data_IF_167683736692
#
_entry.id   IF_167683736692
#
_cell.length_a   1.000
_cell.length_b   1.000
_cell.length_c   1.000
_cell.angle_alpha   90.00
_cell.angle_beta   90.00
_cell.angle_gamma   90.00
#
_symmetry.space_group_name_H-M   'P 1'
#
loop_
_entity.id
_entity.type
_entity.pdbx_description
1 polymer ?
#
# COMPACT_ATOMS: atom_id res chain seq x y z
N UNK A 1 -61.45 -51.75 -11.64
CA UNK A 1 -60.65 -52.35 -10.38
C UNK A 1 -59.80 -51.70 -10.29
N UNK A 2 -60.21 -50.90 -8.91
CA UNK A 2 -59.34 -49.13 -8.37
C UNK A 2 -58.20 -49.64 -7.45
N UNK A 3 -57.09 -49.20 -8.27
CA UNK A 3 -55.69 -49.99 -7.57
C UNK A 3 -55.89 -49.17 -6.30
N UNK A 4 -55.88 -49.68 -4.89
CA UNK A 4 -55.50 -48.95 -3.88
C UNK A 4 -54.04 -48.67 -3.74
N UNK A 5 -53.44 -47.50 -4.18
CA UNK A 5 -52.48 -47.24 -3.67
C UNK A 5 -52.27 -47.17 -2.07
N UNK A 6 -51.89 -48.21 -1.30
CA UNK A 6 -51.61 -48.17 -0.17
C UNK A 6 -50.31 -47.02 0.26
N UNK A 7 -50.20 -46.24 0.64
CA UNK A 7 -48.73 -45.37 1.27
C UNK A 7 -48.91 -46.26 2.39
N UNK A 8 -47.75 -46.79 2.62
CA UNK A 8 -47.07 -46.94 4.00
C UNK A 8 -46.33 -45.94 4.35
N UNK A 9 -46.58 -44.80 5.34
CA UNK A 9 -46.02 -43.68 5.38
C UNK A 9 -45.12 -44.75 6.63
N UNK A 10 -43.64 -44.83 6.30
CA UNK A 10 -42.77 -45.00 7.36
C UNK A 10 -42.99 -44.19 8.30
N UNK A 11 -42.83 -43.78 9.21
CA UNK A 11 -42.71 -43.04 10.34
C UNK A 11 -41.14 -43.29 10.95
N UNK A 12 -40.30 -42.41 10.43
CA UNK A 12 -39.12 -42.32 11.01
C UNK A 12 -39.29 -41.96 12.41
N UNK A 13 -38.72 -42.78 13.31
CA UNK A 13 -38.13 -42.49 14.74
C UNK A 13 -37.57 -41.37 14.81
N UNK A 14 -37.12 -40.41 14.38
CA UNK A 14 -36.24 -39.45 14.38
C UNK A 14 -36.34 -38.50 15.23
N UNK A 15 -36.18 -38.28 16.32
CA UNK A 15 -36.26 -37.19 17.55
C UNK A 15 -36.02 -36.03 16.89
N UNK A 16 -36.62 -34.47 16.53
CA UNK A 16 -36.25 -33.57 16.25
C UNK A 16 -35.20 -32.84 16.31
N UNK A 17 -34.79 -31.64 15.89
CA UNK A 17 -33.67 -31.00 16.33
C UNK A 17 -33.84 -29.90 17.20
N UNK A 18 -33.10 -30.02 18.17
CA UNK A 18 -33.70 -28.83 19.32
C UNK A 18 -33.32 -27.19 18.73
N UNK A 19 -33.89 -26.42 19.10
CA UNK A 19 -33.31 -24.75 18.93
C UNK A 19 -32.36 -24.40 19.40
N UNK A 20 -31.05 -23.52 18.83
CA UNK A 20 -29.67 -23.23 19.41
C UNK A 20 -29.90 -21.85 19.31
N UNK A 21 -29.64 -20.59 20.51
CA UNK A 21 -29.87 -19.90 20.30
C UNK A 21 -28.29 -19.02 21.10
N UNK A 22 -27.98 -17.91 20.99
CA UNK A 22 -26.79 -17.06 21.53
C UNK A 22 -28.24 -16.21 22.37
N UNK A 23 -27.97 -16.20 23.93
CA UNK A 23 -28.68 -15.15 24.76
C UNK A 23 -27.94 -14.10 25.27
N UNK A 24 -28.19 -13.01 25.46
CA UNK A 24 -27.63 -11.92 26.20
C UNK A 24 -27.15 -12.49 27.66
N UNK A 25 -26.43 -12.05 27.98
CA UNK A 25 -25.56 -10.80 27.38
C UNK A 25 -24.47 -11.43 26.25
N UNK A 26 -24.02 -10.56 25.10
CA UNK A 26 -23.74 -10.38 24.04
C UNK A 26 -21.90 -10.56 24.10
N UNK A 27 -21.06 -11.10 23.88
CA UNK A 27 -19.80 -11.02 24.06
C UNK A 27 -18.99 -9.83 23.79
N UNK A 28 -18.32 -8.92 23.83
CA UNK A 28 -17.44 -7.32 23.19
C UNK A 28 -16.52 -8.35 23.60
N UNK A 29 -15.36 -9.20 24.11
CA UNK A 29 -14.08 -10.05 23.84
C UNK A 29 -14.02 -11.51 24.05
N UNK A 30 -13.12 -12.16 24.03
CA UNK A 30 -13.05 -13.34 23.80
C UNK A 30 -12.67 -14.17 25.34
N UNK A 31 -13.21 -13.36 26.01
CA UNK A 31 -12.60 -13.22 27.82
C UNK A 31 -14.10 -13.09 28.59
N UNK A 32 -15.08 -12.58 27.66
CA UNK A 32 -16.60 -12.42 28.15
C UNK A 32 -17.44 -13.55 27.98
N UNK A 33 -17.48 -13.71 28.73
CA UNK A 33 -18.75 -15.31 28.81
C UNK A 33 -19.91 -15.51 28.19
N UNK A 34 -20.21 -16.55 27.39
CA UNK A 34 -20.89 -16.51 26.35
C UNK A 34 -21.87 -17.53 26.97
N UNK A 35 -23.15 -16.94 26.45
CA UNK A 35 -24.62 -18.06 27.50
C UNK A 35 -25.01 -17.73 25.86
N UNK A 36 -25.13 -19.74 25.51
CA UNK A 36 -26.01 -20.10 24.33
C UNK A 36 -27.29 -21.13 25.40
N UNK A 37 -28.13 -20.60 24.68
CA UNK A 37 -29.41 -21.35 24.71
C UNK A 37 -29.75 -22.88 24.17
N UNK A 38 -30.08 -23.83 24.36
CA UNK A 38 -30.57 -25.16 23.55
C UNK A 38 -32.16 -25.13 24.02
N UNK A 39 -32.97 -25.27 23.40
CA UNK A 39 -34.45 -25.68 24.03
C UNK A 39 -34.78 -27.02 22.99
N UNK A 40 -35.35 -28.19 23.56
CA UNK A 40 -35.87 -28.98 23.31
C UNK A 40 -37.24 -28.85 22.33
N UNK A 41 -37.95 -28.83 21.40
CA UNK A 41 -39.35 -29.00 20.96
C UNK A 41 -40.60 -29.39 22.41
N UNK A 42 -41.83 -29.12 21.92
CA UNK A 42 -42.78 -28.93 22.65
C UNK A 42 -42.64 -30.47 24.10
N UNK A 43 -42.93 -31.40 23.35
CA UNK A 43 -42.95 -32.83 23.86
C UNK A 43 -42.02 -33.51 25.10
N UNK A 44 -40.26 -32.99 25.20
CA UNK A 44 -39.35 -33.18 25.60
C UNK A 44 -39.01 -32.35 26.22
N UNK A 45 -39.34 -32.56 27.70
CA UNK A 45 -38.88 -31.62 29.12
C UNK A 45 -37.69 -33.07 30.03
N UNK A 46 -37.30 -32.34 30.84
CA UNK A 46 -36.12 -33.08 31.45
C UNK A 46 -35.03 -33.73 30.68
N UNK A 47 -34.85 -33.06 29.57
CA UNK A 47 -33.89 -33.84 28.38
C UNK A 47 -32.42 -33.77 28.56
N UNK A 48 -31.32 -34.46 28.16
CA UNK A 48 -30.32 -34.14 28.89
C UNK A 48 -29.54 -33.64 27.13
N UNK A 49 -28.60 -32.08 27.43
CA UNK A 49 -28.40 -31.51 26.46
C UNK A 49 -26.61 -31.41 26.34
N UNK A 50 -26.24 -31.87 25.18
CA UNK A 50 -24.63 -31.80 24.85
C UNK A 50 -24.57 -30.50 23.89
N UNK A 51 -23.70 -29.71 24.09
CA UNK A 51 -23.27 -29.17 23.25
C UNK A 51 -21.84 -29.46 22.32
N UNK A 52 -21.68 -29.10 21.33
CA UNK A 52 -20.64 -29.25 20.57
C UNK A 52 -19.93 -28.46 19.41
N UNK A 53 -18.63 -28.17 19.66
CA UNK A 53 -18.02 -27.12 19.10
C UNK A 53 -16.93 -27.70 17.94
N UNK A 54 -17.06 -27.53 16.35
CA UNK A 54 -16.63 -28.23 15.65
C UNK A 54 -16.35 -29.52 15.49
N UNK A 55 -17.45 -30.30 16.15
CA UNK A 55 -17.84 -31.50 16.22
C UNK A 55 -17.01 -32.09 17.79
N UNK A 56 -16.80 -31.37 18.44
CA UNK A 56 -15.89 -31.51 19.94
C UNK A 56 -17.21 -31.41 21.12
N UNK A 57 -17.73 -32.78 22.05
CA UNK A 57 -18.13 -32.13 22.96
C UNK A 57 -17.56 -31.17 23.35
N UNK A 58 -17.99 -30.01 23.89
CA UNK A 58 -17.83 -28.69 25.11
C UNK A 58 -18.62 -29.14 26.26
N UNK A 59 -19.83 -29.02 26.38
CA UNK A 59 -20.51 -29.32 27.95
C UNK A 59 -21.74 -30.30 27.82
N UNK A 60 -22.11 -30.51 28.71
CA UNK A 60 -23.22 -31.28 28.98
C UNK A 60 -23.91 -30.91 30.29
N UNK A 61 -25.36 -30.68 29.73
CA UNK A 61 -26.22 -30.21 31.12
C UNK A 61 -27.74 -30.72 30.74
N UNK A 62 -28.01 -31.03 32.06
CA UNK A 62 -29.48 -32.08 32.12
C UNK A 62 -30.50 -30.73 32.44
N UNK A 63 -31.58 -30.23 31.12
CA UNK A 63 -32.58 -29.91 31.96
C UNK A 63 -33.43 -30.27 33.40
N UNK A 64 -33.98 -29.37 34.49
CA UNK A 64 -35.12 -29.28 35.10
C UNK A 64 -36.00 -30.41 34.35
N UNK A 65 -36.51 -31.37 35.78
CA UNK A 65 -38.12 -32.17 35.22
C UNK A 65 -39.22 -31.31 34.08
N UNK A 66 -39.48 -30.28 34.26
CA UNK A 66 -40.17 -29.31 34.38
C UNK A 66 -39.54 -28.29 33.23
N UNK A 67 -38.59 -28.57 32.57
CA UNK A 67 -37.72 -27.26 31.67
C UNK A 67 -37.83 -28.28 30.32
N UNK A 68 -37.74 -27.66 29.48
CA UNK A 68 -37.53 -28.04 28.00
C UNK A 68 -36.20 -27.73 27.12
N UNK A 69 -35.33 -26.86 28.14
CA UNK A 69 -33.81 -26.48 27.83
C UNK A 69 -33.38 -25.93 29.07
N UNK A 70 -31.87 -25.99 28.24
CA UNK A 70 -30.86 -25.40 29.07
C UNK A 70 -30.33 -23.85 28.67
N UNK A 71 -29.54 -23.40 29.06
CA UNK A 71 -28.42 -22.04 28.92
C UNK A 71 -26.75 -22.82 29.74
N UNK A 72 -26.40 -22.73 28.35
CA UNK A 72 -24.56 -23.33 28.27
C UNK A 72 -24.34 -22.00 28.93
N UNK A 73 -22.99 -21.88 29.84
CA UNK A 73 -22.06 -20.98 30.59
C UNK A 73 -21.21 -21.29 29.97
N UNK A 74 -20.21 -20.58 28.79
CA UNK A 74 -18.87 -20.29 28.18
C UNK A 74 -18.18 -19.63 28.93
N UNK A 75 -17.29 -19.65 30.44
CA UNK A 75 -16.89 -18.91 30.81
C UNK A 75 -14.99 -18.91 30.28
N UNK A 76 -14.30 -18.24 29.81
CA UNK A 76 -12.86 -18.31 29.34
C UNK A 76 -12.34 -20.15 28.99
N UNK A 77 -13.09 -20.56 28.51
CA UNK A 77 -12.51 -22.35 28.56
C UNK A 77 -12.44 -22.72 27.17
N UNK A 78 -12.57 -22.24 26.28
CA UNK A 78 -12.23 -23.10 25.32
C UNK A 78 -11.41 -22.47 24.17
N UNK A 79 -10.16 -21.78 24.30
CA UNK A 79 -8.64 -21.83 23.14
C UNK A 79 -8.41 -23.21 22.55
N UNK A 80 -8.97 -24.68 23.32
CA UNK A 80 -8.12 -25.60 22.90
C UNK A 80 -9.44 -26.29 21.74
N UNK A 81 -10.51 -25.55 21.72
CA UNK A 81 -11.45 -26.45 20.37
C UNK A 81 -11.28 -25.87 19.56
N UNK A 82 -10.80 -26.68 18.26
CA UNK A 82 -11.18 -26.27 16.93
C UNK A 82 -12.16 -25.22 16.71
N UNK A 83 -11.48 -23.85 16.18
CA UNK A 83 -12.53 -22.96 15.98
C UNK A 83 -13.38 -23.82 14.97
N UNK A 84 -14.80 -23.39 14.96
CA UNK A 84 -16.17 -23.27 14.10
C UNK A 84 -17.42 -23.12 15.01
N UNK A 85 -18.73 -23.59 14.24
CA UNK A 85 -19.93 -23.15 15.21
C UNK A 85 -20.00 -24.25 15.89
N UNK A 86 -21.14 -23.10 17.13
CA UNK A 86 -21.10 -24.37 18.24
C UNK A 86 -22.78 -25.17 17.56
N UNK A 87 -23.01 -26.32 18.21
CA UNK A 87 -24.07 -27.53 17.64
C UNK A 87 -24.59 -27.60 18.94
N UNK A 88 -26.14 -28.05 19.00
CA UNK A 88 -26.56 -29.02 20.19
C UNK A 88 -27.59 -29.70 19.73
N UNK A 89 -27.19 -31.07 20.78
CA UNK A 89 -27.90 -32.21 20.50
C UNK A 89 -28.90 -32.30 22.22
N UNK A 90 -30.18 -33.00 22.21
CA UNK A 90 -30.07 -33.58 23.24
C UNK A 90 -30.66 -35.23 22.97
N UNK A 91 -30.60 -35.34 24.30
CA UNK A 91 -31.06 -36.73 24.64
C UNK A 91 -32.40 -37.22 25.30
N UNK A 92 -33.02 -38.32 25.31
CA UNK A 92 -34.30 -39.04 26.05
C UNK A 92 -34.01 -40.33 26.07
N UNK A 93 -34.56 -40.65 27.88
CA UNK A 93 -34.48 -42.48 27.43
C UNK A 93 -36.14 -42.29 26.79
N UNK A 94 -35.81 -43.33 25.46
CA UNK A 94 -36.94 -44.32 24.98
C UNK A 94 -37.35 -45.08 25.50
N UNK A 95 -38.59 -45.70 24.66
CA UNK A 95 -39.48 -46.64 25.49
C UNK A 95 -38.67 -47.87 26.46
N UNK A 96 -37.66 -48.23 25.40
CA UNK A 96 -36.85 -49.33 25.95
C UNK A 96 -35.43 -49.48 27.03
N UNK A 97 -35.77 -47.62 27.53
CA UNK A 97 -34.93 -47.14 28.48
C UNK A 97 -33.22 -46.99 27.81
N UNK A 98 -33.37 -47.06 26.61
CA UNK A 98 -32.60 -46.77 25.50
C UNK A 98 -32.36 -45.16 25.86
N UNK A 99 -30.97 -44.68 25.77
CA UNK A 99 -30.92 -43.52 25.04
C UNK A 99 -30.93 -42.75 23.77
N UNK A 100 -32.47 -42.18 23.43
CA UNK A 100 -32.39 -41.85 22.19
C UNK A 100 -31.85 -40.38 21.84
N UNK A 101 -31.03 -40.19 20.66
CA UNK A 101 -30.71 -38.65 20.38
C UNK A 101 -31.48 -37.95 19.38
N UNK A 102 -31.39 -36.72 19.52
CA UNK A 102 -31.98 -35.65 18.60
C UNK A 102 -31.00 -35.80 17.29
N UNK A 103 -31.47 -35.23 16.21
CA UNK A 103 -30.77 -34.43 15.20
C UNK A 103 -29.69 -33.17 15.86
N UNK A 104 -28.62 -33.15 15.13
CA UNK A 104 -27.70 -31.69 15.36
C UNK A 104 -28.80 -30.25 15.37
N UNK A 105 -28.85 -29.31 15.98
CA UNK A 105 -29.52 -28.11 15.95
C UNK A 105 -28.91 -27.58 14.57
N UNK A 106 -29.35 -26.44 14.26
CA UNK A 106 -28.44 -25.55 13.21
C UNK A 106 -27.15 -24.54 13.81
N UNK A 107 -26.27 -24.18 12.83
CA UNK A 107 -24.94 -23.74 13.77
C UNK A 107 -25.37 -22.51 14.57
N UNK A 108 -24.69 -22.15 15.28
CA UNK A 108 -24.52 -20.95 16.06
C UNK A 108 -23.51 -20.50 16.23
N UNK A 109 -23.06 -19.11 15.20
CA UNK A 109 -21.73 -18.49 15.06
C UNK A 109 -21.47 -17.26 16.41
N UNK A 110 -20.43 -17.86 16.93
CA UNK A 110 -19.97 -16.06 17.76
C UNK A 110 -19.15 -15.31 17.16
N UNK A 111 -19.54 -13.51 17.25
CA UNK A 111 -18.76 -12.87 16.60
C UNK A 111 -18.71 -11.64 17.80
N UNK A 112 -17.54 -11.65 17.63
CA UNK A 112 -17.00 -10.63 18.46
C UNK A 112 -17.16 -9.28 17.75
N UNK A 113 -17.44 -8.11 18.19
CA UNK A 113 -17.82 -6.86 17.80
C UNK A 113 -15.95 -6.48 17.54
N UNK A 114 -16.27 -5.69 15.94
CA UNK A 114 -14.18 -5.42 15.94
C UNK A 114 -13.94 -3.90 16.72
N UNK A 115 -13.05 -3.54 17.22
CA UNK A 115 -12.68 -2.53 17.56
C UNK A 115 -13.00 -1.32 16.38
N UNK A 116 -14.20 -0.76 16.43
CA UNK A 116 -14.09 0.89 15.74
C UNK A 116 -12.81 1.50 15.68
N UNK A 117 -11.99 2.02 16.49
CA UNK A 117 -10.91 2.41 16.68
C UNK A 117 -9.65 2.46 15.35
N UNK A 118 -9.44 0.63 15.02
CA UNK A 118 -8.97 0.68 13.95
C UNK A 118 -9.06 1.45 12.74
N UNK A 119 -10.25 1.50 12.78
CA UNK A 119 -10.71 2.29 11.42
C UNK A 119 -10.47 3.66 11.59
N UNK A 120 -11.12 4.19 12.82
CA UNK A 120 -10.13 5.33 12.92
C UNK A 120 -9.24 5.98 12.80
N UNK A 121 -8.20 4.85 13.75
CA UNK A 121 -6.74 4.95 13.20
C UNK A 121 -5.90 4.56 11.77
N UNK A 122 -6.95 3.86 10.82
CA UNK A 122 -6.48 3.58 9.58
C UNK A 122 -7.09 4.74 8.46
N UNK A 123 -8.09 5.30 9.05
CA UNK A 123 -8.52 6.37 8.37
C UNK A 123 -8.11 7.56 8.44
N UNK A 124 -7.36 8.04 9.36
CA UNK A 124 -6.16 9.03 10.25
C UNK A 124 -5.22 9.18 9.16
N UNK A 125 -4.63 7.38 9.73
CA UNK A 125 -3.03 7.22 8.77
C UNK A 125 -3.07 7.73 7.46
N UNK A 126 -4.02 6.92 6.53
CA UNK A 126 -4.11 7.56 5.33
C UNK A 126 -4.66 8.65 5.05
N UNK A 127 -5.38 9.63 5.59
CA UNK A 127 -5.75 10.72 5.69
C UNK A 127 -4.52 11.62 5.77
N UNK A 128 -3.48 11.40 6.58
CA UNK A 128 -2.19 12.03 7.05
C UNK A 128 -1.26 12.05 5.88
N UNK A 129 -1.36 10.71 5.12
CA UNK A 129 -0.76 10.40 3.99
C UNK A 129 -0.90 11.03 2.85
N UNK A 130 -1.65 10.94 2.43
CA UNK A 130 -2.60 11.76 1.54
C UNK A 130 -2.19 13.39 1.93
N UNK A 131 -2.73 14.00 2.80
CA UNK A 131 -2.18 15.37 2.94
C UNK A 131 -0.72 15.64 3.06
N UNK A 132 0.39 14.66 3.56
CA UNK A 132 1.82 14.87 3.21
C UNK A 132 2.09 15.04 2.03
N UNK A 133 1.49 13.64 0.96
CA UNK A 133 1.48 13.91 -0.34
C UNK A 133 1.48 15.03 -1.42
N UNK A 134 0.02 15.39 -0.58
CA UNK A 134 -0.26 16.49 -2.03
C UNK A 134 0.58 18.28 -1.12
N UNK A 135 1.18 18.26 0.15
CA UNK A 135 1.95 18.96 0.44
C UNK A 135 3.58 19.28 -0.27
N UNK A 136 3.58 17.82 -0.81
CA UNK A 136 5.04 18.21 -0.99
C UNK A 136 4.80 17.93 -2.60
N UNK A 137 3.86 17.87 -3.46
CA UNK A 137 3.44 17.68 -4.68
C UNK A 137 2.96 19.83 -5.22
N UNK A 138 2.98 20.56 -3.95
CA UNK A 138 2.86 22.09 -3.76
C UNK A 138 4.21 22.31 -3.84
N UNK A 139 4.57 21.72 -3.12
CA UNK A 139 6.48 22.68 -2.71
C UNK A 139 6.68 22.37 -3.91
N UNK A 140 6.65 20.87 -4.30
CA UNK A 140 7.31 21.08 -5.79
C UNK A 140 7.17 21.70 -6.95
N UNK A 141 5.95 22.12 -7.15
CA UNK A 141 5.25 22.69 -8.10
C UNK A 141 5.64 24.28 -7.82
N UNK A 142 5.74 24.95 -6.52
CA UNK A 142 6.06 26.13 -6.13
C UNK A 142 7.49 26.35 -6.80
N UNK A 143 8.21 25.53 -5.57
CA UNK A 143 9.74 25.72 -6.00
C UNK A 143 10.01 25.33 -7.75
N UNK A 144 9.23 24.67 -8.82
CA UNK A 144 9.95 24.88 -10.29
C UNK A 144 9.10 25.92 -10.85
N UNK A 145 7.94 26.68 -10.44
CA UNK A 145 7.61 27.79 -10.96
C UNK A 145 8.63 29.03 -10.16
N UNK A 146 9.24 28.77 -9.22
CA UNK A 146 9.99 30.16 -8.78
C UNK A 146 11.03 30.11 -9.36
N UNK A 147 11.73 28.86 -9.77
CA UNK A 147 13.62 28.63 -10.34
C UNK A 147 12.37 29.11 -11.94
N UNK A 148 11.81 29.00 -12.47
CA UNK A 148 11.25 29.04 -13.98
C UNK A 148 11.28 30.86 -13.88
N UNK A 149 10.76 31.30 -12.71
CA UNK A 149 10.11 32.85 -12.92
C UNK A 149 11.51 33.45 -12.74
N UNK A 150 12.61 32.94 -11.54
CA UNK A 150 13.65 33.53 -11.55
C UNK A 150 14.37 33.81 -12.64
N UNK A 151 14.82 32.52 -13.96
CA UNK A 151 15.04 32.22 -15.09
C UNK A 151 14.86 33.08 -16.24
N UNK A 152 13.11 33.42 -16.06
CA UNK A 152 12.10 34.26 -16.92
C UNK A 152 13.19 35.74 -16.37
N UNK A 153 13.44 36.42 -15.29
CA UNK A 153 13.92 37.81 -14.83
C UNK A 153 15.27 37.89 -15.44
N UNK A 154 16.07 36.69 -15.16
CA UNK A 154 18.00 36.42 -15.65
C UNK A 154 17.69 37.04 -16.77
N UNK A 155 16.73 36.22 -17.58
CA UNK A 155 16.81 36.23 -19.22
C UNK A 155 16.25 38.10 -19.73
N UNK A 156 15.36 38.79 -19.01
CA UNK A 156 15.12 39.69 -19.23
C UNK A 156 15.97 40.85 -18.90
N UNK A 157 16.50 40.90 -17.53
CA UNK A 157 17.69 41.38 -17.39
C UNK A 157 19.19 41.42 -18.27
N UNK A 158 19.13 40.25 -18.71
CA UNK A 158 20.41 40.05 -19.84
C UNK A 158 20.16 41.07 -20.90
N UNK A 159 20.67 42.38 -20.72
CA UNK A 159 20.75 43.77 -21.77
C UNK A 159 20.94 43.03 -23.48
N UNK A 160 20.59 42.04 -23.99
CA UNK A 160 21.34 41.49 -25.46
C UNK A 160 19.60 41.07 -25.68
N UNK A 161 18.58 40.62 -25.52
CA UNK A 161 17.69 40.12 -26.41
C UNK A 161 16.79 40.94 -27.21
N UNK A 162 16.46 42.09 -27.03
CA UNK A 162 15.60 42.90 -28.45
C UNK A 162 16.60 44.00 -28.91
N UNK A 163 17.99 44.12 -29.69
CA UNK A 163 18.42 45.55 -30.21
C UNK A 163 17.69 45.17 -31.96
N UNK A 164 16.15 45.69 -31.72
CA UNK A 164 15.99 45.72 -33.23
C UNK A 164 16.55 46.51 -33.97
N UNK A 165 17.52 46.01 -34.77
CA UNK A 165 18.14 46.20 -35.88
C UNK A 165 17.94 47.44 -37.18
N UNK A 166 17.27 48.32 -36.63
CA UNK A 166 16.82 49.74 -37.90
C UNK A 166 17.99 49.39 -38.24
N UNK A 167 18.17 48.97 -40.04
CA UNK A 167 19.13 49.01 -40.26
C UNK A 167 20.16 50.68 -40.21
N UNK A 168 20.92 50.63 -39.38
CA UNK A 168 21.95 51.82 -39.55
C UNK A 168 23.04 51.34 -40.00
N UNK A 169 23.50 51.94 -41.85
CA UNK A 169 24.59 52.03 -42.20
C UNK A 169 26.05 52.00 -41.39
N UNK A 170 26.59 50.99 -41.13
CA UNK A 170 27.73 51.26 -40.36
C UNK A 170 28.97 51.35 -41.74
N UNK A 171 29.16 51.95 -42.28
CA UNK A 171 30.17 52.09 -43.19
C UNK A 171 31.63 52.40 -42.37
N UNK A 172 32.28 51.85 -42.04
CA UNK A 172 33.62 52.06 -41.13
C UNK A 172 34.47 52.77 -42.27
N UNK A 173 34.87 54.10 -42.25
CA UNK A 173 35.53 55.03 -42.67
C UNK A 173 37.22 54.68 -42.51
N UNK A 174 37.87 53.85 -43.22
CA UNK A 174 39.22 53.66 -43.33
C UNK A 174 40.13 54.41 -44.12
N UNK A 175 40.26 55.67 -43.36
CA UNK A 175 41.21 57.20 -43.78
C UNK A 175 41.93 57.16 -43.37
N UNK A 176 42.73 56.59 -42.52
CA UNK A 176 43.76 56.88 -41.40
C UNK A 176 45.34 56.51 -42.43
N UNK A 177 45.12 55.50 -43.18
CA UNK A 177 46.54 55.45 -43.51
C UNK A 177 46.56 55.61 -45.33
N UNK A 178 46.62 56.50 -45.67
CA UNK A 178 47.35 56.83 -46.56
C UNK A 178 48.57 57.36 -46.99
N UNK A 179 49.36 56.13 -47.03
CA UNK A 179 50.67 56.42 -47.07
C UNK A 179 50.88 57.04 -48.36
N UNK A 180 51.15 58.35 -48.65
CA UNK A 180 51.66 58.97 -49.83
C UNK A 180 53.10 58.13 -50.45
N UNK A 181 52.73 57.52 -51.75
CA UNK A 181 54.26 57.12 -52.83
C UNK A 181 53.81 57.56 -53.93
N UNK A 182 54.46 58.72 -54.34
CA UNK A 182 54.40 58.69 -55.95
C UNK A 182 55.97 57.92 -56.22
N UNK A 183 55.59 57.27 -57.75
CA UNK A 183 56.25 55.96 -57.75
C UNK A 183 57.32 56.89 -58.91
N UNK A 184 58.62 55.87 -58.99
CA UNK A 184 59.16 55.76 -59.62
C UNK A 184 59.49 54.41 -60.23
N UNK A 185 59.85 53.75 -61.02
CA UNK A 185 60.15 52.39 -62.10
C UNK A 185 60.87 51.61 -61.18
N UNK A 186 60.71 50.39 -61.91
CA UNK A 186 61.95 49.39 -62.28
C UNK A 186 60.86 47.93 -61.31
N UNK A 187 61.39 46.65 -62.36
CA UNK A 187 61.83 45.55 -62.64
C UNK A 187 61.49 45.05 -60.69
N UNK A 188 61.49 43.21 -60.99
CA UNK A 188 61.19 42.15 -61.58
C UNK A 188 60.85 40.88 -60.98
N UNK A 189 60.48 40.04 -61.28
CA UNK A 189 59.96 38.93 -61.41
C UNK A 189 59.23 37.99 -60.22
N UNK A 190 57.93 37.76 -60.44
CA UNK A 190 57.57 35.98 -60.08
C UNK A 190 58.42 34.76 -59.73
N UNK A 191 58.01 33.89 -59.66
CA UNK A 191 56.97 33.18 -58.58
C UNK A 191 57.63 32.34 -57.31
N UNK A 192 56.57 31.45 -56.50
CA UNK A 192 56.01 30.34 -56.93
C UNK A 192 55.67 29.78 -55.32
N UNK A 193 54.73 29.45 -54.82
CA UNK A 193 53.85 28.23 -55.04
C UNK A 193 54.54 26.69 -54.36
N UNK A 194 53.89 26.39 -53.06
CA UNK A 194 52.88 25.13 -53.43
C UNK A 194 53.61 23.72 -52.36
N UNK A 195 52.90 23.20 -51.97
CA UNK A 195 52.84 21.83 -51.13
C UNK A 195 54.21 21.50 -50.39
N UNK A 196 54.48 20.81 -49.20
CA UNK A 196 53.19 19.68 -48.85
C UNK A 196 53.99 18.75 -48.48
N UNK A 197 53.79 18.12 -47.29
CA UNK A 197 53.72 16.58 -47.48
C UNK A 197 54.26 15.81 -46.12
N UNK A 198 52.81 15.99 -45.39
CA UNK A 198 53.14 14.25 -44.48
C UNK A 198 54.03 13.87 -43.53
N UNK A 199 54.39 13.02 -42.50
CA UNK A 199 53.98 11.53 -42.06
C UNK A 199 54.51 11.84 -40.64
N UNK A 200 53.88 10.90 -40.02
CA UNK A 200 53.72 10.36 -38.22
C UNK A 200 54.09 8.76 -38.10
N UNK A 201 54.92 8.35 -37.18
CA UNK A 201 55.14 8.50 -35.99
C UNK A 201 56.04 7.71 -35.28
N UNK A 202 56.13 8.56 -33.52
CA UNK A 202 56.75 7.06 -32.76
C UNK A 202 58.14 7.07 -32.34
N UNK A 203 58.51 7.21 -31.28
CA UNK A 203 58.73 6.12 -29.85
C UNK A 203 59.56 6.92 -28.45
N UNK A 204 59.10 5.86 -27.50
CA UNK A 204 59.21 6.51 -25.76
C UNK A 204 60.61 6.44 -25.39
N UNK A 205 60.52 7.31 -24.45
CA UNK A 205 61.68 7.28 -23.47
C UNK A 205 61.35 7.84 -21.86
N UNK A 206 61.55 6.29 -21.07
CA UNK A 206 61.09 7.35 -19.85
C UNK A 206 61.88 7.71 -19.17
N UNK A 207 61.81 8.87 -18.20
CA UNK A 207 62.63 8.93 -16.80
C UNK A 207 61.72 9.64 -15.27
N UNK A 208 62.17 8.86 -14.24
CA UNK A 208 62.18 8.77 -13.01
C UNK A 208 61.56 10.43 -12.58
N UNK A 209 60.07 10.11 -11.69
CA UNK A 209 59.97 10.32 -10.25
C UNK A 209 60.89 10.88 -9.08
N UNK A 210 60.79 11.68 -8.18
CA UNK A 210 60.81 12.01 -6.75
C UNK A 210 59.29 12.02 -5.95
N UNK A 211 59.27 10.97 -5.19
CA UNK A 211 58.54 11.34 -4.32
C UNK A 211 58.34 12.26 -2.85
N UNK A 212 57.58 12.83 -2.86
CA UNK A 212 57.08 13.75 -1.38
C UNK A 212 55.81 14.21 -1.44
N UNK A 213 54.71 13.58 -0.17
CA UNK A 213 54.04 13.83 0.06
C UNK A 213 53.60 14.89 0.25
N UNK A 214 52.10 15.14 0.65
CA UNK A 214 50.99 15.49 0.92
C UNK A 214 50.28 16.23 0.84
N UNK A 215 48.53 16.93 1.28
CA UNK A 215 47.80 17.51 1.06
C UNK A 215 46.91 18.05 -0.45
N UNK A 216 45.83 17.57 -0.03
CA UNK A 216 44.13 18.19 -0.48
C UNK A 216 43.69 19.41 -0.17
N UNK A 217 42.66 20.45 -0.97
CA UNK A 217 42.48 20.59 -2.60
C UNK A 217 42.38 21.79 -3.29
N UNK A 218 41.90 21.81 -4.11
CA UNK A 218 41.75 22.86 -5.42
C UNK A 218 41.18 23.20 -6.75
N UNK A 219 40.42 22.98 -7.26
CA UNK A 219 40.24 23.50 -8.54
C UNK A 219 39.73 25.23 -8.88
N UNK A 220 40.72 25.58 -10.15
CA UNK A 220 40.94 27.11 -10.15
C UNK A 220 39.36 27.76 -10.41
N UNK A 221 39.36 28.83 -9.62
CA UNK A 221 37.75 29.24 -9.73
C UNK A 221 38.40 30.26 -11.23
N UNK A 222 37.58 30.24 -12.46
CA UNK A 222 37.16 31.15 -13.44
C UNK A 222 36.11 31.93 -13.10
N UNK A 223 35.91 32.99 -12.36
CA UNK A 223 35.25 33.96 -12.10
C UNK A 223 35.10 34.74 -13.12
N UNK A 224 34.43 34.99 -14.32
CA UNK A 224 34.15 35.46 -15.49
C UNK A 224 32.21 36.45 -14.76
N UNK A 225 32.26 37.20 -13.80
CA UNK A 225 31.10 38.31 -12.94
C UNK A 225 32.48 39.56 -13.03
N UNK A 226 32.33 40.43 -14.28
CA UNK A 226 32.45 42.07 -13.62
C UNK A 226 31.20 42.08 -12.75
N UNK A 227 31.65 43.01 -11.81
CA UNK A 227 30.96 43.99 -10.76
C UNK A 227 30.29 45.18 -12.09
N UNK A 228 28.99 45.50 -11.56
CA UNK A 228 28.81 46.84 -12.08
C UNK A 228 28.72 47.41 -10.82
N UNK A 229 29.04 48.67 -11.05
CA UNK A 229 28.58 50.16 -10.45
C UNK A 229 27.61 50.64 -10.22
#
# INVERSE_FOLDING_TARGET
MPWTVLLFAAGSLAIPAPSILLVPPHPSSQEDPIYISCVAPESFLGANFTLYRGGHMVQRLQAPADHRGVTFNLSGGSSEAPGGPFHCQYGVMGEHSEPQLSDLSAPVHVRFPVPTWILALSLSLAGTFFLLAGLATLAVVVRKVRVKHLQRKRDQESCWAQINFANTDMSFDNSLFAVSKMTSEEDSATPDARSGTTVIPGHSGARKRPTSTSSSPEPPEFSTFRACQ
#
